data_IF_098706258004
#
_entry.id   IF_098706258004
#
_cell.length_a   1.000
_cell.length_b   1.000
_cell.length_c   1.000
_cell.angle_alpha   90.00
_cell.angle_beta   90.00
_cell.angle_gamma   90.00
#
_symmetry.space_group_name_H-M   'P 1'
#
loop_
_entity.id
_entity.type
_entity.pdbx_description
1 polymer ?
#
# COMPACT_ATOMS: atom_id res chain seq x y z
N UNK A 1 32.70 16.99 14.72
CA UNK A 1 31.45 17.86 14.60
C UNK A 1 30.58 17.57 15.16
N UNK A 2 29.81 18.77 15.76
CA UNK A 2 29.02 18.71 16.29
C UNK A 2 27.41 18.52 16.02
N UNK A 3 26.32 17.91 17.37
CA UNK A 3 24.84 18.28 16.40
C UNK A 3 24.58 19.24 15.35
N UNK A 4 24.71 20.86 15.49
CA UNK A 4 24.24 21.69 15.21
C UNK A 4 25.02 21.74 13.40
N UNK A 5 26.00 21.26 14.06
CA UNK A 5 27.17 21.00 12.00
C UNK A 5 26.84 20.35 11.63
N UNK A 6 26.42 18.71 12.16
CA UNK A 6 25.30 17.52 11.30
C UNK A 6 24.32 18.19 10.56
N UNK A 7 23.59 18.97 11.33
CA UNK A 7 22.36 19.44 10.83
C UNK A 7 22.31 20.37 9.96
N UNK A 8 23.56 21.07 9.64
CA UNK A 8 23.53 22.30 8.71
C UNK A 8 24.21 21.57 7.45
N UNK A 9 25.18 20.50 7.80
CA UNK A 9 25.56 19.61 6.79
C UNK A 9 24.59 18.65 6.27
N UNK A 10 23.21 18.22 6.63
CA UNK A 10 22.08 17.78 5.95
C UNK A 10 20.83 18.74 5.06
N UNK A 11 21.52 19.85 5.07
CA UNK A 11 20.78 20.60 4.00
C UNK A 11 21.66 20.55 2.75
N UNK A 12 22.49 19.99 2.25
CA UNK A 12 22.96 19.17 1.47
C UNK A 12 22.01 17.95 0.63
N UNK A 13 21.10 17.48 1.51
CA UNK A 13 20.49 16.29 1.04
C UNK A 13 18.84 16.66 0.62
N UNK A 14 18.28 16.74 -0.80
CA UNK A 14 17.00 17.37 -0.97
C UNK A 14 16.00 16.24 -0.97
N UNK A 15 14.96 16.09 -0.81
CA UNK A 15 14.08 15.54 -0.96
C UNK A 15 13.17 14.99 -2.27
N UNK A 16 13.35 14.13 -3.47
CA UNK A 16 13.32 14.36 -4.36
C UNK A 16 12.14 14.58 -5.25
N UNK A 17 11.02 14.66 -4.30
CA UNK A 17 9.91 14.50 -4.40
C UNK A 17 9.04 15.83 -4.03
N UNK A 18 9.95 16.45 -3.27
CA UNK A 18 9.28 17.88 -2.77
C UNK A 18 9.98 19.27 -2.96
N UNK A 19 11.41 18.41 -3.36
CA UNK A 19 11.89 19.51 -3.88
C UNK A 19 12.72 20.58 -3.26
N UNK A 20 13.05 20.46 -1.58
CA UNK A 20 13.21 21.34 -1.11
C UNK A 20 14.50 20.68 0.18
N UNK A 21 15.25 20.95 0.64
CA UNK A 21 16.01 20.02 1.50
C UNK A 21 15.12 19.67 3.09
N UNK A 22 16.15 18.23 3.52
CA UNK A 22 15.36 17.34 4.49
C UNK A 22 15.28 18.33 5.56
N UNK A 23 16.19 19.10 5.98
CA UNK A 23 16.36 19.75 7.56
C UNK A 23 14.86 21.20 7.34
N UNK A 24 14.73 21.63 6.00
CA UNK A 24 13.88 22.98 6.04
C UNK A 24 12.32 22.01 5.70
N UNK A 25 12.35 21.31 5.42
CA UNK A 25 11.04 20.43 5.44
C UNK A 25 10.77 19.94 7.18
N UNK A 26 11.26 20.08 7.52
CA UNK A 26 11.33 19.65 9.27
C UNK A 26 11.36 17.71 9.11
N UNK A 27 11.61 16.99 8.04
CA UNK A 27 12.35 15.46 8.17
C UNK A 27 13.03 14.98 9.23
N UNK A 28 14.04 16.37 9.92
CA UNK A 28 15.08 15.69 10.83
C UNK A 28 14.89 15.94 12.16
N UNK A 29 14.02 14.78 13.10
CA UNK A 29 13.53 14.98 13.95
C UNK A 29 14.65 15.01 15.07
N UNK A 30 15.12 14.10 15.21
CA UNK A 30 16.69 14.41 15.95
C UNK A 30 18.10 14.10 15.80
N UNK A 31 19.13 14.70 16.41
CA UNK A 31 20.42 14.28 15.67
C UNK A 31 21.09 14.20 16.89
N UNK A 32 22.17 12.97 17.03
CA UNK A 32 22.92 12.80 18.20
C UNK A 32 24.38 12.17 17.61
N UNK A 33 25.46 13.12 18.27
CA UNK A 33 26.83 13.19 17.70
C UNK A 33 27.58 11.79 18.73
N UNK A 34 28.43 11.13 18.43
CA UNK A 34 28.71 9.93 19.29
C UNK A 34 30.33 9.76 18.44
N UNK A 35 31.42 10.19 19.13
CA UNK A 35 32.63 10.14 18.85
C UNK A 35 32.77 10.22 16.80
N UNK A 36 32.55 8.88 15.92
CA UNK A 36 32.40 9.02 14.53
C UNK A 36 31.31 9.01 13.94
N UNK A 37 29.90 8.56 14.86
CA UNK A 37 29.05 8.09 14.00
C UNK A 37 28.10 9.38 14.65
N UNK A 38 27.07 9.78 13.85
CA UNK A 38 25.94 10.42 14.16
C UNK A 38 24.73 9.47 13.89
N UNK A 39 23.77 9.69 14.99
CA UNK A 39 22.42 8.82 15.36
C UNK A 39 21.35 9.83 14.26
N UNK A 40 20.60 9.70 13.88
CA UNK A 40 19.90 10.99 12.96
C UNK A 40 18.26 10.03 12.55
N UNK A 41 17.60 10.44 13.66
CA UNK A 41 16.38 10.26 13.13
C UNK A 41 15.02 10.86 12.27
N UNK A 42 14.85 10.19 11.38
CA UNK A 42 14.25 10.94 10.06
C UNK A 42 12.13 10.86 10.35
N UNK A 43 11.68 11.66 9.55
CA UNK A 43 10.34 11.73 9.58
C UNK A 43 10.37 10.88 8.66
N UNK A 44 10.06 9.66 8.30
CA UNK A 44 10.22 9.23 7.17
C UNK A 44 9.26 7.93 7.45
N UNK A 45 8.58 7.62 6.49
CA UNK A 45 6.90 6.91 6.79
C UNK A 45 6.59 5.75 6.42
N UNK A 46 7.31 5.59 4.86
CA UNK A 46 7.21 4.72 4.01
C UNK A 46 8.86 3.56 3.46
N UNK A 47 8.64 2.87 4.63
CA UNK A 47 9.92 1.74 4.46
C UNK A 47 10.06 0.94 2.79
N UNK A 48 11.34 0.70 2.57
CA UNK A 48 11.28 0.35 1.03
C UNK A 48 10.99 1.18 0.00
N UNK A 49 10.00 2.63 0.01
CA UNK A 49 10.17 3.50 -0.87
C UNK A 49 11.43 3.43 -1.39
N UNK A 50 11.38 3.90 -3.20
CA UNK A 50 12.96 4.32 -3.92
C UNK A 50 13.12 5.56 -3.01
N UNK A 51 12.25 6.98 -3.16
CA UNK A 51 12.64 8.12 -2.59
C UNK A 51 12.92 8.13 -1.63
N UNK A 52 12.47 7.14 -0.43
CA UNK A 52 13.04 7.59 0.87
C UNK A 52 14.44 6.35 1.22
N UNK A 53 14.59 5.77 0.52
CA UNK A 53 15.91 5.10 0.24
C UNK A 53 16.66 5.98 -0.35
N UNK A 54 16.89 6.45 -1.12
CA UNK A 54 17.72 7.37 -1.60
C UNK A 54 18.02 8.58 -0.90
N UNK A 55 16.96 9.50 -0.13
CA UNK A 55 17.19 10.26 0.89
C UNK A 55 18.45 9.18 2.02
N UNK A 56 17.99 8.47 2.83
CA UNK A 56 18.71 8.05 3.24
C UNK A 56 20.67 7.22 2.95
N UNK A 57 20.23 6.74 1.46
CA UNK A 57 21.61 6.67 0.89
C UNK A 57 22.35 8.06 0.81
N UNK A 58 21.65 9.51 0.23
CA UNK A 58 22.08 10.46 0.23
C UNK A 58 22.77 10.91 1.49
N UNK A 59 21.93 10.89 2.57
CA UNK A 59 22.71 11.07 4.17
C UNK A 59 23.86 10.57 4.26
N UNK A 60 24.07 9.14 4.24
CA UNK A 60 25.33 8.40 4.48
C UNK A 60 26.45 8.56 3.56
N UNK A 61 25.89 9.39 2.42
CA UNK A 61 27.23 9.86 1.42
C UNK A 61 27.91 11.20 1.51
N UNK A 62 27.10 11.91 1.89
CA UNK A 62 27.32 13.29 2.57
C UNK A 62 27.84 13.22 3.99
N UNK A 63 27.61 12.72 4.73
CA UNK A 63 28.20 12.52 6.39
C UNK A 63 28.98 11.27 6.09
N UNK A 64 30.26 10.58 5.25
CA UNK A 64 30.62 10.22 4.71
C UNK A 64 31.84 10.78 4.58
N UNK A 65 31.51 12.07 3.76
CA UNK A 65 32.41 13.15 3.35
C UNK A 65 33.48 13.46 4.36
N UNK A 66 32.94 13.90 5.36
CA UNK A 66 33.18 14.68 6.88
C UNK A 66 33.39 13.22 7.98
N UNK A 67 33.82 12.05 7.42
CA UNK A 67 34.59 11.14 8.60
C UNK A 67 33.33 10.75 8.87
N UNK A 68 31.88 10.68 8.96
CA UNK A 68 31.21 10.37 10.25
C UNK A 68 30.20 9.10 9.38
N UNK A 69 29.96 8.25 9.93
CA UNK A 69 29.06 6.62 9.86
C UNK A 69 27.57 7.35 10.37
N UNK A 70 26.86 7.61 9.78
CA UNK A 70 25.23 7.77 10.07
C UNK A 70 24.32 6.56 10.47
N UNK A 71 24.01 6.71 11.20
CA UNK A 71 23.30 5.52 11.70
C UNK A 71 21.58 6.57 11.71
N UNK A 72 20.73 5.57 11.09
CA UNK A 72 19.36 6.37 10.42
C UNK A 72 18.14 5.66 10.88
N UNK A 73 17.54 5.98 12.10
CA UNK A 73 16.09 5.59 12.25
C UNK A 73 15.03 5.95 11.90
N UNK A 74 14.00 5.53 11.17
CA UNK A 74 12.74 6.06 10.80
C UNK A 74 11.36 6.21 11.28
N UNK A 75 10.81 7.04 11.58
CA UNK A 75 9.48 7.74 12.70
C UNK A 75 8.77 8.86 12.27
N UNK A 76 7.73 8.50 12.15
CA UNK A 76 6.85 9.76 12.16
C UNK A 76 6.16 10.16 13.51
N UNK A 77 6.81 11.57 13.62
CA UNK A 77 5.87 11.55 14.88
C UNK A 77 4.30 11.62 15.22
N UNK A 78 4.22 10.83 16.27
CA UNK A 78 3.13 11.36 16.12
C UNK A 78 2.17 12.10 17.44
N UNK A 79 1.22 12.55 17.41
CA UNK A 79 0.82 13.33 18.71
C UNK A 79 -0.51 12.41 18.71
N UNK A 80 -0.94 11.68 18.74
CA UNK A 80 -2.02 10.63 18.91
C UNK A 80 -1.62 10.08 20.37
N UNK A 81 -2.56 9.96 21.26
CA UNK A 81 -2.08 8.85 22.60
C UNK A 81 -2.77 7.53 22.07
N UNK A 82 -1.31 6.50 22.37
CA UNK A 82 -1.19 5.53 21.42
C UNK A 82 -2.14 4.58 22.36
N UNK A 83 -3.48 4.96 23.34
CA UNK A 83 -4.13 4.11 23.56
C UNK A 83 -5.37 3.96 23.05
N UNK A 84 -5.40 5.41 22.38
CA UNK A 84 -6.36 5.59 20.97
C UNK A 84 -5.79 5.47 19.50
N UNK A 85 -5.01 4.72 19.64
CA UNK A 85 -4.90 4.71 18.13
C UNK A 85 -5.52 3.31 18.00
N UNK A 86 -6.40 3.45 16.93
CA UNK A 86 -6.81 2.08 15.75
C UNK A 86 -5.50 1.42 15.11
N UNK A 87 -5.08 0.22 15.39
CA UNK A 87 -4.42 -0.78 14.70
C UNK A 87 -2.87 0.75 15.27
N UNK A 88 -2.01 1.14 16.09
CA UNK A 88 -1.14 1.56 16.91
C UNK A 88 0.34 1.08 16.18
N UNK A 89 0.40 -1.01 16.24
CA UNK A 89 0.98 -1.41 15.81
C UNK A 89 1.56 -1.40 14.00
N UNK A 90 0.80 -0.57 13.49
CA UNK A 90 0.46 -0.40 11.40
C UNK A 90 1.11 1.05 11.29
N UNK A 91 1.88 1.02 10.42
CA UNK A 91 2.25 2.52 10.15
C UNK A 91 1.36 3.15 8.92
N UNK A 92 1.15 2.12 8.29
CA UNK A 92 0.53 2.29 6.75
C UNK A 92 -0.92 1.52 6.23
N UNK A 93 -1.87 2.11 6.14
CA UNK A 93 -2.91 1.51 5.66
C UNK A 93 -3.16 1.65 4.35
N UNK A 94 -2.78 0.91 2.98
CA UNK A 94 -3.43 1.43 1.89
C UNK A 94 -4.80 0.85 1.46
N UNK A 95 -5.38 1.08 1.46
CA UNK A 95 -6.92 0.57 0.66
C UNK A 95 -6.63 0.59 -0.59
N UNK A 96 -7.28 -0.93 -1.53
CA UNK A 96 -7.23 -1.11 -3.08
C UNK A 96 -8.67 -0.92 -3.47
N UNK A 97 -9.10 -0.10 -4.01
CA UNK A 97 -10.39 0.27 -4.30
C UNK A 97 -10.93 0.09 -5.94
N UNK A 98 -12.17 -0.43 -6.00
CA UNK A 98 -12.50 0.00 -7.41
C UNK A 98 -14.24 0.34 -7.70
N UNK A 99 -14.08 1.27 -9.07
CA UNK A 99 -15.78 1.85 -8.82
C UNK A 99 -16.57 0.67 -9.43
N UNK A 100 -15.98 -0.67 -10.14
CA UNK A 100 -17.09 -1.61 -10.38
C UNK A 100 -16.39 -3.30 -9.97
N UNK A 101 -16.87 -4.16 -10.20
CA UNK A 101 -16.41 -5.46 -9.92
C UNK A 101 -16.05 -5.96 -11.56
N UNK A 102 -15.08 -6.83 -11.41
CA UNK A 102 -14.24 -7.41 -12.37
C UNK A 102 -13.52 -6.69 -13.34
N UNK A 103 -12.81 -5.53 -12.54
CA UNK A 103 -11.33 -5.07 -12.82
C UNK A 103 -10.18 -5.70 -12.63
N UNK A 104 -10.17 -6.16 -11.85
CA UNK A 104 -8.97 -6.65 -11.53
C UNK A 104 -8.15 -6.18 -10.27
N UNK A 105 -9.29 -5.81 -8.68
CA UNK A 105 -8.86 -5.00 -7.58
C UNK A 105 -8.01 -5.75 -6.58
N UNK A 106 -8.65 -7.27 -6.93
CA UNK A 106 -8.22 -8.39 -5.36
C UNK A 106 -6.46 -8.38 -6.51
N UNK A 107 -6.80 -8.45 -7.93
CA UNK A 107 -5.06 -9.25 -8.33
C UNK A 107 -4.19 -8.14 -8.19
N UNK A 108 -4.51 -6.77 -7.93
CA UNK A 108 -3.53 -5.77 -7.69
C UNK A 108 -3.35 -5.48 -6.17
N UNK A 109 -4.10 -5.60 -5.12
CA UNK A 109 -4.37 -6.11 -4.01
C UNK A 109 -3.30 -6.41 -3.30
N UNK A 110 -3.54 -8.12 -3.69
CA UNK A 110 -2.22 -9.39 -3.51
C UNK A 110 -1.36 -9.07 -4.04
N UNK A 111 -0.87 -8.73 -5.29
CA UNK A 111 0.40 -8.32 -6.02
C UNK A 111 0.83 -7.08 -5.61
N UNK A 112 0.18 -6.12 -4.81
CA UNK A 112 1.03 -4.71 -4.19
C UNK A 112 1.10 -5.70 -2.96
N UNK A 113 0.88 -6.08 -2.28
CA UNK A 113 1.48 -6.64 -0.94
C UNK A 113 2.31 -7.49 -0.98
N UNK A 114 2.26 -8.46 -2.17
CA UNK A 114 3.30 -9.79 -2.07
C UNK A 114 4.45 -8.57 -2.49
N UNK A 115 4.60 -7.47 -3.72
CA UNK A 115 5.66 -6.54 -4.24
C UNK A 115 6.28 -6.21 -2.90
N UNK A 116 5.81 -5.23 -2.24
CA UNK A 116 6.26 -4.64 -0.84
C UNK A 116 6.80 -5.69 0.20
N UNK A 117 6.23 -6.86 0.36
CA UNK A 117 6.66 -8.42 0.95
C UNK A 117 8.04 -8.76 0.10
N UNK A 118 7.91 -8.94 -1.16
CA UNK A 118 9.39 -9.22 -1.73
C UNK A 118 10.38 -8.21 -1.26
N UNK A 119 10.22 -6.83 -1.09
CA UNK A 119 11.12 -5.72 -0.49
C UNK A 119 11.56 -5.81 0.48
N UNK A 120 10.85 -6.70 1.39
CA UNK A 120 11.70 -7.04 2.41
C UNK A 120 11.10 -6.09 4.23
N UNK A 121 9.51 -5.29 3.61
CA UNK A 121 8.67 -4.75 4.71
C UNK A 121 7.79 -5.64 5.01
N UNK A 122 7.28 -5.74 5.71
CA UNK A 122 6.08 -6.43 7.00
C UNK A 122 5.06 -6.12 6.69
N UNK A 123 4.42 -7.05 6.15
CA UNK A 123 3.15 -6.57 4.97
C UNK A 123 2.11 -7.71 5.91
N UNK A 124 0.44 -7.12 5.84
CA UNK A 124 -0.56 -7.34 6.00
C UNK A 124 -1.62 -7.37 5.10
N UNK A 125 -2.06 -8.36 4.52
CA UNK A 125 -2.93 -8.38 3.58
C UNK A 125 -4.64 -8.67 4.40
N UNK A 126 -5.65 -7.79 4.41
CA UNK A 126 -6.82 -7.96 4.42
C UNK A 126 -7.83 -7.67 3.27
N UNK A 127 -8.69 -8.87 3.10
CA UNK A 127 -9.45 -9.19 2.11
C UNK A 127 -11.25 -8.75 2.93
N UNK A 128 -11.59 -7.38 2.56
CA UNK A 128 -12.34 -6.97 3.08
C UNK A 128 -13.52 -7.03 2.19
N UNK A 129 -13.20 -8.03 0.99
CA UNK A 129 -14.63 -8.15 -0.12
C UNK A 129 -15.60 -9.21 0.47
N UNK A 130 -16.66 -8.94 1.24
CA UNK A 130 -17.83 -9.52 1.85
C UNK A 130 -18.45 -10.40 0.96
N UNK A 131 -18.34 -10.05 -0.34
CA UNK A 131 -19.69 -10.60 -0.97
C UNK A 131 -18.77 -11.57 -1.83
N UNK A 132 -17.29 -11.76 -2.09
CA UNK A 132 -16.92 -12.22 -3.73
C UNK A 132 -15.46 -12.43 -2.56
N UNK A 133 -14.91 -12.89 -0.86
CA UNK A 133 -13.42 -13.02 -0.68
C UNK A 133 -12.38 -13.56 -1.35
N UNK A 134 -11.82 -13.76 -2.13
CA UNK A 134 -10.83 -14.39 -3.22
C UNK A 134 -9.19 -14.61 -2.45
N UNK A 135 -8.79 -13.82 -1.74
CA UNK A 135 -7.86 -13.55 -1.49
C UNK A 135 -6.75 -14.81 -0.86
N UNK A 136 -7.36 -15.83 -0.37
CA UNK A 136 -7.12 -16.91 0.53
C UNK A 136 -6.34 -17.85 -0.58
N UNK A 137 -7.31 -17.94 -1.82
CA UNK A 137 -7.24 -18.92 -2.85
C UNK A 137 -6.09 -18.37 -3.79
N UNK A 138 -5.91 -17.07 -3.84
CA UNK A 138 -5.24 -16.57 -4.72
C UNK A 138 -3.91 -16.66 -4.41
N UNK A 139 -3.50 -16.88 -3.15
CA UNK A 139 -2.12 -16.45 -2.41
C UNK A 139 -1.92 -18.34 -1.94
N UNK A 140 -2.81 -19.08 -2.35
CA UNK A 140 -3.00 -20.82 -1.48
C UNK A 140 -2.54 -20.64 -0.19
N UNK A 141 -3.53 -20.00 1.08
CA UNK A 141 -3.68 -19.89 2.22
C UNK A 141 -4.65 -20.92 2.72
N UNK A 142 -4.00 -22.23 2.83
CA UNK A 142 -4.58 -23.60 3.17
C UNK A 142 -4.99 -23.31 5.22
N UNK A 143 -4.34 -22.74 5.87
CA UNK A 143 -4.40 -22.65 7.07
C UNK A 143 -5.14 -21.16 7.55
N UNK A 144 -6.05 -22.01 8.19
CA UNK A 144 -7.45 -20.74 8.85
C UNK A 144 -6.47 -20.39 9.75
N UNK A 145 -7.28 -18.97 10.25
CA UNK A 145 -6.86 -18.36 11.71
C UNK A 145 -6.88 -19.06 13.04
N UNK A 146 -6.02 -18.87 13.68
CA UNK A 146 -6.01 -19.48 15.31
C UNK A 146 -6.30 -18.68 16.05
N UNK A 147 -7.60 -19.14 17.13
CA UNK A 147 -8.19 -18.25 18.01
C UNK A 147 -7.04 -18.92 19.53
N UNK A 148 -6.33 -17.73 20.19
CA UNK A 148 -5.69 -18.10 21.17
C UNK A 148 -6.71 -17.84 22.47
N UNK A 149 -6.01 -18.71 23.57
CA UNK A 149 -6.98 -18.27 25.18
C UNK A 149 -7.44 -17.17 25.29
N UNK A 150 -6.62 -16.51 25.04
CA UNK A 150 -7.22 -14.94 25.18
C UNK A 150 -8.46 -14.16 24.21
N UNK A 151 -8.84 -14.80 23.22
CA UNK A 151 -10.01 -14.56 21.85
C UNK A 151 -8.77 -14.02 20.87
N UNK A 152 -7.91 -13.92 21.17
CA UNK A 152 -7.02 -12.78 20.11
C UNK A 152 -6.74 -13.97 18.68
N UNK A 153 -6.48 -13.08 17.67
CA UNK A 153 -7.02 -13.94 16.25
C UNK A 153 -5.39 -13.95 15.79
N UNK A 154 -4.81 -15.24 15.54
CA UNK A 154 -3.00 -15.29 14.95
C UNK A 154 -3.77 -15.36 13.63
N UNK A 155 -3.24 -14.21 12.60
CA UNK A 155 -3.73 -14.61 11.12
C UNK A 155 -2.14 -15.70 10.50
N UNK A 156 -2.80 -16.39 9.96
CA UNK A 156 -2.10 -16.84 8.79
C UNK A 156 -0.70 -16.20 7.94
N UNK A 157 0.14 -17.04 7.90
CA UNK A 157 1.32 -16.28 6.83
C UNK A 157 1.42 -16.76 5.78
N UNK A 158 1.50 -15.82 4.58
CA UNK A 158 1.82 -16.71 3.30
C UNK A 158 2.22 -15.52 2.00
N UNK A 159 4.00 -15.73 2.11
CA UNK A 159 5.03 -14.95 1.13
C UNK A 159 5.49 -13.90 2.29
N UNK A 160 5.35 -14.25 3.29
CA UNK A 160 6.20 -12.83 4.13
C UNK A 160 4.97 -11.89 4.39
N UNK A 161 3.69 -12.68 4.24
CA UNK A 161 2.69 -11.90 4.27
C UNK A 161 1.61 -12.53 5.74
N UNK A 162 1.05 -11.68 6.46
CA UNK A 162 -0.02 -11.73 7.20
C UNK A 162 -1.06 -11.47 6.36
N UNK A 163 -2.21 -12.74 7.26
CA UNK A 163 -3.83 -12.90 5.94
C UNK A 163 -4.65 -12.70 6.81
N UNK A 164 -5.82 -11.95 6.61
CA UNK A 164 -6.81 -12.21 6.87
C UNK A 164 -8.09 -11.91 6.11
N UNK A 165 -8.93 -12.35 5.74
CA UNK A 165 -10.06 -12.77 4.86
C UNK A 165 -11.46 -12.49 5.94
N UNK A 166 -12.51 -12.13 4.99
CA UNK A 166 -13.77 -12.79 5.41
C UNK A 166 -14.07 -14.02 4.56
N UNK A 167 -13.28 -14.60 4.00
CA UNK A 167 -13.28 -16.14 3.76
C UNK A 167 -13.29 -17.04 4.53
N UNK A 168 -12.44 -16.34 5.67
CA UNK A 168 -12.30 -17.55 7.27
C UNK A 168 -13.48 -17.70 7.97
N UNK A 169 -14.35 -16.87 7.65
CA UNK A 169 -14.97 -16.47 8.79
C UNK A 169 -16.36 -16.92 8.69
N UNK A 170 -16.41 -17.38 6.67
CA UNK A 170 -18.23 -17.71 6.74
C UNK A 170 -17.59 -18.90 5.70
N UNK A 171 -18.82 -20.28 6.44
CA UNK A 171 -18.17 -21.11 6.21
C UNK A 171 -18.93 -21.55 4.17
N UNK A 172 -17.94 -22.14 3.57
CA UNK A 172 -18.70 -21.95 2.37
C UNK A 172 -19.83 -22.63 1.84
N UNK A 173 -20.81 -23.32 2.66
CA UNK A 173 -22.23 -23.12 2.28
C UNK A 173 -23.41 -22.48 2.98
N UNK A 174 -22.83 -21.83 3.52
CA UNK A 174 -23.62 -21.10 4.55
C UNK A 174 -24.16 -19.38 3.86
N UNK A 175 -25.08 -19.14 3.39
CA UNK A 175 -25.70 -17.84 2.49
C UNK A 175 -25.77 -17.00 3.82
N UNK A 176 -24.55 -16.67 4.01
CA UNK A 176 -24.58 -15.04 5.19
C UNK A 176 -25.46 -13.99 4.61
N UNK A 177 -26.50 -13.42 4.78
CA UNK A 177 -27.08 -11.99 4.14
C UNK A 177 -26.48 -10.99 5.70
N UNK A 178 -25.32 -10.60 5.36
CA UNK A 178 -24.78 -9.65 5.72
C UNK A 178 -25.72 -8.18 5.69
N UNK A 179 -25.79 -7.64 7.02
CA UNK A 179 -26.35 -6.45 7.41
C UNK A 179 -25.65 -5.26 7.80
N UNK A 180 -25.52 -3.92 7.54
CA UNK A 180 -24.56 -3.15 7.62
C UNK A 180 -23.75 -3.04 8.79
N UNK A 181 -24.97 -2.90 10.20
CA UNK A 181 -24.65 -3.13 11.34
C UNK A 181 -23.54 -4.20 11.87
N UNK A 182 -23.67 -5.44 11.24
CA UNK A 182 -23.28 -6.73 11.30
C UNK A 182 -21.50 -6.50 10.64
N UNK A 183 -22.04 -5.84 9.44
CA UNK A 183 -20.70 -6.02 8.99
C UNK A 183 -19.79 -5.40 9.15
N UNK A 184 -20.13 -3.52 10.32
CA UNK A 184 -19.27 -2.85 10.96
C UNK A 184 -18.57 -3.48 12.32
N UNK A 185 -19.82 -4.33 12.87
CA UNK A 185 -18.91 -5.07 14.11
C UNK A 185 -18.05 -5.92 13.67
N UNK A 186 -18.07 -6.78 12.73
CA UNK A 186 -17.12 -7.73 12.38
C UNK A 186 -15.91 -6.92 12.22
N UNK A 187 -16.06 -6.16 11.11
CA UNK A 187 -14.59 -5.02 10.67
C UNK A 187 -14.14 -4.84 11.66
N UNK A 188 -14.50 -4.15 12.76
CA UNK A 188 -14.56 -3.83 13.92
C UNK A 188 -13.24 -4.74 14.38
N UNK A 189 -14.18 -5.94 15.38
CA UNK A 189 -13.50 -7.08 15.12
C UNK A 189 -12.31 -7.53 14.82
N UNK A 190 -12.72 -7.47 13.28
CA UNK A 190 -11.00 -8.27 12.70
C UNK A 190 -9.52 -6.61 12.50
N UNK A 191 -10.37 -5.79 13.23
CA UNK A 191 -8.95 -4.82 13.66
C UNK A 191 -8.71 -4.82 14.46
N UNK A 192 -9.33 -5.23 15.52
CA UNK A 192 -9.03 -5.16 17.23
C UNK A 192 -8.34 -6.45 17.73
N UNK A 193 -9.37 -7.49 17.10
CA UNK A 193 -8.60 -8.76 17.85
C UNK A 193 -7.58 -9.51 17.13
N UNK A 194 -7.56 -9.10 15.87
CA UNK A 194 -6.10 -9.75 15.25
C UNK A 194 -5.04 -9.27 15.48
N UNK A 195 -3.94 -10.30 15.86
CA UNK A 195 -2.20 -9.85 16.36
C UNK A 195 -1.00 -9.74 15.15
N UNK A 196 -1.91 -8.39 14.29
CA UNK A 196 -0.95 -7.85 13.27
C UNK A 196 0.18 -7.83 13.70
N UNK A 197 0.60 -7.06 15.26
CA UNK A 197 1.86 -7.10 15.32
C UNK A 197 2.45 -5.64 14.97
N UNK A 198 3.75 -5.51 14.73
CA UNK A 198 4.27 -4.38 13.55
C UNK A 198 4.55 -4.67 12.32
N UNK A 199 3.30 -3.99 12.02
CA UNK A 199 3.33 -3.97 10.37
C UNK A 199 3.70 -2.30 9.69
N UNK A 200 5.00 -2.61 8.79
CA UNK A 200 4.98 -1.50 7.92
C UNK A 200 4.04 -1.26 6.50
N UNK A 201 2.78 -2.43 6.33
CA UNK A 201 1.87 -1.79 5.55
C UNK A 201 1.20 -2.92 6.40
N UNK A 202 -0.37 -2.44 6.19
CA UNK A 202 -1.22 -3.01 5.56
C UNK A 202 -2.08 -2.79 4.68
N UNK A 203 -2.24 -3.51 3.36
CA UNK A 203 -2.57 -3.49 2.05
C UNK A 203 -4.37 -4.22 2.41
N UNK A 204 -5.43 -3.33 2.18
CA UNK A 204 -7.03 -3.21 2.12
C UNK A 204 -7.84 -3.62 0.90
N UNK A 205 -7.96 -5.16 0.55
CA UNK A 205 -8.98 -5.50 -0.71
C UNK A 205 -10.47 -4.84 -0.25
N UNK A 206 -11.01 -4.17 -1.00
CA UNK A 206 -11.94 -3.52 -0.55
C UNK A 206 -12.85 -3.79 -1.34
N UNK A 207 -14.33 -3.94 -0.78
CA UNK A 207 -15.55 -4.86 -1.51
C UNK A 207 -15.47 -3.23 -2.96
N UNK A 208 -15.69 -4.20 -4.53
CA UNK A 208 -15.95 -3.31 -5.30
C UNK A 208 -17.24 -2.12 -4.93
N UNK A 209 -17.35 -0.86 -5.60
CA UNK A 209 -18.26 -0.11 -5.87
C UNK A 209 -17.99 1.19 -4.47
N UNK A 210 -18.81 1.71 -4.29
CA UNK A 210 -19.25 2.79 -3.28
C UNK A 210 -20.04 2.84 -1.51
N UNK A 211 -20.16 1.48 -1.64
CA UNK A 211 -21.53 0.94 -0.88
C UNK A 211 -21.16 1.50 0.40
N UNK A 212 -22.05 0.92 1.68
CA UNK A 212 -21.91 1.38 2.66
C UNK A 212 -20.40 0.46 3.19
N UNK A 213 -20.15 -0.76 2.85
CA UNK A 213 -19.19 -1.51 3.67
C UNK A 213 -18.05 -0.58 3.55
N UNK A 214 -17.85 -0.31 2.18
CA UNK A 214 -16.52 0.81 1.77
C UNK A 214 -16.63 2.19 3.04
N UNK A 215 -18.19 2.90 2.99
CA UNK A 215 -17.93 4.07 3.85
C UNK A 215 -17.70 3.68 5.35
N UNK A 216 -18.23 2.25 5.84
CA UNK A 216 -17.28 1.71 7.21
C UNK A 216 -16.11 1.83 7.37
N UNK A 217 -15.11 1.29 6.47
CA UNK A 217 -13.81 0.83 6.58
C UNK A 217 -13.53 2.29 6.59
N UNK A 218 -13.66 3.28 6.11
CA UNK A 218 -13.66 4.81 5.49
C UNK A 218 -13.19 5.06 6.97
N UNK A 219 -14.70 5.26 7.71
CA UNK A 219 -14.64 6.03 9.11
C UNK A 219 -14.32 4.98 10.22
N UNK A 220 -13.77 3.95 10.19
CA UNK A 220 -13.05 2.83 10.98
C UNK A 220 -11.62 3.19 11.05
N UNK A 221 -11.21 3.19 9.67
CA UNK A 221 -9.55 2.62 9.95
C UNK A 221 -8.95 4.14 9.27
N UNK A 222 -7.66 4.22 9.65
CA UNK A 222 -7.08 5.67 9.74
C UNK A 222 -6.07 5.64 8.58
N UNK A 223 -6.59 5.43 7.35
CA UNK A 223 -6.54 5.56 5.54
C UNK A 223 -4.83 6.15 5.55
N UNK A 224 -3.58 5.64 5.28
CA UNK A 224 -2.93 6.81 5.02
C UNK A 224 -3.27 7.44 3.62
N UNK A 225 -4.28 6.16 2.48
CA UNK A 225 -4.40 6.34 1.46
C UNK A 225 -4.89 5.59 0.48
N UNK A 226 -5.58 5.49 -0.56
CA UNK A 226 -6.35 4.74 -1.19
C UNK A 226 -5.46 4.48 -2.76
N UNK A 227 -5.85 3.16 -3.06
CA UNK A 227 -5.14 3.37 -4.60
C UNK A 227 -6.39 2.56 -5.59
N UNK A 228 -6.58 3.45 -6.87
CA UNK A 228 -8.10 2.96 -7.88
C UNK A 228 -7.44 2.50 -8.30
N UNK A 229 -8.20 1.49 -8.71
CA UNK A 229 -7.89 0.03 -10.04
C UNK A 229 -9.09 0.53 -11.37
N UNK A 230 -8.57 0.59 -12.23
CA UNK A 230 -9.63 0.71 -13.02
C UNK A 230 -8.71 0.03 -14.45
N UNK A 231 -9.84 -0.07 -15.67
CA UNK A 231 -10.14 -0.59 -16.73
C UNK A 231 -9.39 0.66 -18.04
N UNK A 232 -9.14 0.43 -18.96
CA UNK A 232 -9.22 1.81 -19.62
C UNK A 232 -10.57 1.75 -20.33
N UNK A 233 -11.45 1.16 -20.29
CA UNK A 233 -12.63 1.22 -20.68
C UNK A 233 -13.37 2.31 -20.15
N UNK A 234 -14.29 3.53 -20.60
CA UNK A 234 -14.94 4.57 -20.15
C UNK A 234 -15.64 4.62 -19.03
N UNK A 235 -16.64 2.95 -19.29
CA UNK A 235 -17.88 2.62 -18.23
C UNK A 235 -17.22 2.46 -16.83
N UNK A 236 -15.99 1.95 -17.15
CA UNK A 236 -15.12 1.75 -15.79
C UNK A 236 -14.55 2.92 -15.29
N UNK A 237 -13.88 4.02 -15.96
CA UNK A 237 -13.46 5.02 -15.53
C UNK A 237 -14.72 5.77 -15.07
N UNK A 238 -15.46 5.84 -15.54
CA UNK A 238 -16.89 7.20 -14.64
C UNK A 238 -16.91 6.35 -13.71
N UNK A 239 -17.16 4.40 -13.37
CA UNK A 239 -17.24 4.30 -11.87
C UNK A 239 -15.93 4.60 -11.01
N UNK A 240 -15.01 4.56 -11.73
CA UNK A 240 -14.08 5.08 -10.90
C UNK A 240 -13.71 6.31 -10.37
N UNK A 241 -14.45 7.25 -10.80
CA UNK A 241 -15.15 8.41 -11.05
C UNK A 241 -15.92 8.86 -9.66
N UNK A 242 -17.00 8.20 -9.55
CA UNK A 242 -17.18 7.64 -8.20
C UNK A 242 -16.62 7.39 -7.06
N UNK A 243 -15.84 6.43 -7.17
CA UNK A 243 -14.77 5.98 -5.89
C UNK A 243 -13.91 7.35 -5.54
N UNK A 244 -13.33 8.08 -6.21
CA UNK A 244 -12.84 9.13 -5.98
C UNK A 244 -13.11 10.26 -5.34
N UNK A 245 -14.59 10.54 -5.95
CA UNK A 245 -15.86 11.56 -5.26
C UNK A 245 -15.48 11.12 -3.53
N UNK A 246 -15.65 9.76 -3.33
CA UNK A 246 -16.17 9.34 -2.06
C UNK A 246 -14.85 9.58 -1.42
N UNK A 247 -13.79 9.07 -1.80
CA UNK A 247 -12.75 9.36 -0.93
C UNK A 247 -12.44 10.97 -0.33
N UNK A 248 -12.74 11.80 -1.83
CA UNK A 248 -12.37 13.06 -1.61
C UNK A 248 -13.71 13.40 0.13
N UNK A 249 -14.77 12.89 0.17
CA UNK A 249 -15.62 13.67 0.42
C UNK A 249 -15.74 12.83 2.27
N UNK A 250 -14.41 11.98 2.48
CA UNK A 250 -13.96 11.31 3.80
C UNK A 250 -12.66 12.12 4.12
N UNK A 251 -11.83 13.31 3.12
CA UNK A 251 -11.13 13.53 3.52
C UNK A 251 -9.65 12.60 3.27
N UNK A 252 -9.57 11.44 2.61
CA UNK A 252 -8.67 10.37 1.97
C UNK A 252 -7.90 10.30 1.20
N UNK A 253 -6.60 10.48 1.25
CA UNK A 253 -5.78 10.62 -0.09
C UNK A 253 -5.81 9.73 -0.78
N UNK A 254 -6.11 9.99 -2.30
CA UNK A 254 -5.68 8.97 -3.34
C UNK A 254 -4.48 9.00 -3.69
N UNK A 255 -3.86 7.72 -3.68
CA UNK A 255 -2.28 7.63 -3.79
C UNK A 255 -2.00 7.63 -5.86
N UNK A 256 -3.20 7.42 -6.12
CA UNK A 256 -2.74 7.18 -7.50
C UNK A 256 -4.34 6.14 -8.44
N UNK A 257 -3.68 6.26 -9.33
CA UNK A 257 -4.56 5.56 -10.50
C UNK A 257 -3.79 4.29 -10.71
N UNK A 258 -4.44 2.95 -11.23
CA UNK A 258 -3.84 1.70 -11.48
C UNK A 258 -4.59 1.47 -12.82
N UNK A 259 -4.65 1.29 -14.06
CA UNK A 259 -4.90 0.48 -15.20
C UNK A 259 -4.59 -0.59 -15.17
N UNK A 260 -5.61 -1.34 -15.00
CA UNK A 260 -5.12 -3.14 -15.18
C UNK A 260 -5.80 -3.26 -16.50
N UNK A 261 -5.15 -4.62 -17.09
CA UNK A 261 -5.98 -4.95 -18.27
C UNK A 261 -5.48 -3.81 -19.44
N UNK A 262 -4.60 -3.25 -19.61
CA UNK A 262 -4.16 -1.76 -20.45
C UNK A 262 -3.83 -2.40 -21.52
N UNK A 263 -3.15 -3.57 -21.80
CA UNK A 263 -2.99 -4.08 -23.17
C UNK A 263 -2.67 -5.94 -22.85
N UNK A 264 -3.30 -6.13 -24.27
CA UNK A 264 -2.76 -7.48 -24.07
C UNK A 264 -1.60 -8.37 -24.92
N UNK A 265 -0.84 -8.83 -24.66
CA UNK A 265 0.77 -9.77 -25.54
C UNK A 265 -0.27 -10.77 -25.22
N UNK A 266 -0.47 -10.81 -26.76
CA UNK A 266 -0.29 -12.35 -27.49
C UNK A 266 0.88 -13.33 -27.36
N UNK A 267 0.10 -14.25 -26.61
CA UNK A 267 1.24 -15.49 -26.30
C UNK A 267 2.05 -16.56 -27.67
N UNK A 268 1.09 -16.49 -28.23
CA UNK A 268 1.49 -17.18 -29.84
C UNK A 268 2.53 -16.34 -30.95
N UNK A 269 2.18 -14.72 -31.18
CA UNK A 269 2.84 -13.95 -31.75
C UNK A 269 3.79 -12.80 -31.34
N UNK A 270 4.03 -12.64 -29.74
CA UNK A 270 4.37 -11.47 -29.01
C UNK A 270 3.70 -9.99 -29.68
N UNK A 271 2.73 -9.58 -30.17
CA UNK A 271 2.29 -8.17 -30.66
C UNK A 271 1.50 -8.04 -29.21
N UNK A 272 1.39 -6.63 -29.15
CA UNK A 272 0.73 -5.89 -28.36
C UNK A 272 -0.67 -5.90 -28.97
N UNK A 273 -1.95 -5.99 -28.15
CA UNK A 273 -3.65 -5.30 -28.67
C UNK A 273 -4.19 -4.65 -27.51
N UNK A 274 -5.11 -3.81 -28.23
CA UNK A 274 -5.49 -2.53 -26.71
C UNK A 274 -6.92 -3.32 -26.86
N UNK A 275 -7.09 -4.28 -26.30
CA UNK A 275 -8.86 -5.36 -26.19
C UNK A 275 -9.49 -4.11 -25.74
N UNK A 276 -8.85 -3.63 -24.42
CA UNK A 276 -10.08 -2.73 -23.80
C UNK A 276 -10.20 -1.21 -24.32
N UNK A 277 -9.43 -0.94 -25.44
CA UNK A 277 -8.53 0.27 -25.72
C UNK A 277 -7.25 0.85 -24.58
N UNK A 278 -6.95 1.78 -24.59
CA UNK A 278 -5.39 2.12 -23.84
C UNK A 278 -5.20 3.41 -23.34
N UNK A 279 -4.54 3.56 -22.29
CA UNK A 279 -4.19 5.23 -21.61
C UNK A 279 -5.11 5.84 -20.90
N UNK A 280 -6.61 5.34 -21.20
CA UNK A 280 -7.63 5.69 -20.38
C UNK A 280 -7.60 6.02 -19.00
N UNK A 281 -7.02 5.00 -18.21
CA UNK A 281 -6.72 5.18 -17.22
C UNK A 281 -5.87 6.26 -16.60
N UNK A 282 -4.42 6.48 -17.54
CA UNK A 282 -3.58 7.79 -17.37
C UNK A 282 -4.23 8.74 -17.73
N UNK A 283 -5.20 9.22 -19.02
CA UNK A 283 -5.67 10.46 -19.00
C UNK A 283 -7.12 10.68 -17.82
N UNK A 284 -7.37 9.86 -17.67
CA UNK A 284 -8.13 9.96 -16.08
C UNK A 284 -7.21 10.56 -14.92
N UNK A 285 -6.32 10.06 -14.63
CA UNK A 285 -5.41 10.03 -13.27
C UNK A 285 -4.89 11.79 -14.18
N UNK A 286 -4.69 11.78 -15.05
CA UNK A 286 -4.22 13.66 -15.17
C UNK A 286 -5.33 14.49 -15.00
N UNK A 287 -6.51 14.28 -15.72
CA UNK A 287 -7.42 15.08 -15.86
C UNK A 287 -8.14 15.37 -14.08
N UNK A 288 -7.65 14.16 -13.21
CA UNK A 288 -7.95 14.62 -11.96
C UNK A 288 -6.78 15.10 -11.10
N UNK A 289 -5.61 15.68 -12.12
CA UNK A 289 -4.55 15.84 -11.38
C UNK A 289 -4.32 14.72 -10.15
N UNK A 290 -4.25 13.28 -10.12
CA UNK A 290 -3.68 12.60 -9.72
C UNK A 290 -2.68 11.98 -10.00
N UNK A 291 -1.23 11.42 -9.51
CA UNK A 291 -0.57 10.63 -9.81
C UNK A 291 -1.57 8.73 -10.28
N UNK A 292 -0.42 8.54 -11.32
CA UNK A 292 -0.05 7.69 -12.20
C UNK A 292 0.78 6.68 -11.62
N UNK A 293 -0.33 5.29 -11.83
CA UNK A 293 0.96 4.56 -10.68
C UNK A 293 0.99 3.58 -11.37
N UNK A 294 0.77 2.97 -12.42
CA UNK A 294 0.99 1.83 -13.74
C UNK A 294 0.32 1.44 -14.33
N UNK A 295 0.46 0.81 -15.25
CA UNK A 295 -0.13 -0.03 -16.42
C UNK A 295 -0.04 -1.06 -16.66
N UNK A 296 -0.93 -2.00 -16.06
CA UNK A 296 -0.54 -3.76 -15.78
C UNK A 296 -1.50 -4.38 -17.25
N UNK A 297 0.01 -5.32 -17.88
CA UNK A 297 -0.38 -5.99 -18.86
C UNK A 297 -1.94 -7.26 -18.20
N UNK A 298 -2.93 -7.03 -19.56
CA UNK A 298 -4.05 -8.64 -19.40
C UNK A 298 -3.31 -9.60 -20.41
N UNK A 299 -2.31 -10.27 -18.96
CA UNK A 299 -1.60 -11.41 -19.36
C UNK A 299 -1.91 -13.05 -18.33
N UNK A 300 -2.36 -14.15 -19.07
CA UNK A 300 -3.09 -14.89 -18.34
C UNK A 300 -2.07 -15.67 -17.86
N UNK A 301 -0.91 -15.45 -17.72
CA UNK A 301 -0.12 -15.55 -16.67
C UNK A 301 -0.52 -15.24 -14.76
N UNK A 302 -0.80 -13.37 -15.17
CA UNK A 302 -1.68 -13.50 -13.78
C UNK A 302 -2.51 -13.86 -13.52
N UNK A 303 -3.08 -14.47 -14.42
CA UNK A 303 -4.52 -15.68 -13.73
C UNK A 303 -4.47 -16.63 -13.44
N UNK A 304 -3.50 -17.59 -14.21
CA UNK A 304 -2.58 -18.66 -13.85
C UNK A 304 -2.12 -18.78 -12.36
N UNK A 305 -1.16 -18.01 -12.21
CA UNK A 305 -0.66 -17.27 -11.11
C UNK A 305 -1.99 -17.16 -9.90
N UNK A 306 -3.17 -16.55 -10.24
CA UNK A 306 -4.10 -16.21 -9.13
C UNK A 306 -4.52 -17.54 -8.64
N UNK A 307 -5.13 -18.22 -9.73
CA UNK A 307 -5.92 -19.64 -9.74
C UNK A 307 -4.83 -20.64 -9.12
N UNK A 308 -3.41 -20.55 -9.24
CA UNK A 308 -2.44 -21.70 -8.56
C UNK A 308 -1.89 -20.80 -7.08
N UNK A 309 -2.34 -19.20 -7.09
CA UNK A 309 -2.13 -19.12 -5.49
C UNK A 309 -0.46 -18.69 -5.20
N UNK A 310 -0.30 -18.69 -6.68
CA UNK A 310 1.28 -17.54 -6.86
C UNK A 310 1.53 -16.38 -7.16
N UNK A 311 1.46 -14.99 -6.45
CA UNK A 311 1.52 -13.60 -6.90
C UNK A 311 2.33 -13.66 -8.28
N UNK A 312 2.25 -13.00 -9.45
CA UNK A 312 2.81 -12.73 -10.28
C UNK A 312 3.77 -11.79 -10.34
N UNK A 313 3.87 -10.90 -8.90
CA UNK A 313 4.82 -9.89 -9.16
C UNK A 313 5.90 -10.78 -8.55
N UNK A 314 6.16 -11.83 -8.11
CA UNK A 314 7.40 -13.01 -7.21
C UNK A 314 7.86 -13.72 -8.18
N UNK A 315 7.41 -13.74 -9.66
CA UNK A 315 8.17 -14.45 -10.98
C UNK A 315 9.68 -13.57 -10.95
N UNK A 316 10.80 -13.71 -11.57
CA UNK A 316 11.91 -13.15 -11.66
C UNK A 316 12.12 -12.84 -12.76
N UNK A 317 11.86 -13.17 -13.92
CA UNK A 317 12.11 -12.78 -15.34
C UNK A 317 10.96 -12.68 -16.21
N UNK A 318 10.04 -11.89 -16.05
CA UNK A 318 8.52 -11.65 -16.42
C UNK A 318 8.56 -10.46 -16.54
N UNK A 319 8.29 -9.67 -17.48
CA UNK A 319 7.74 -8.58 -17.89
C UNK A 319 6.89 -8.40 -16.96
N UNK A 320 5.73 -8.86 -17.24
CA UNK A 320 4.33 -8.56 -16.40
C UNK A 320 4.83 -8.69 -15.26
N UNK A 321 5.63 -9.02 -14.27
CA UNK A 321 5.93 -9.42 -12.63
C UNK A 321 6.46 -7.84 -12.86
N UNK A 322 7.65 -7.61 -13.75
CA UNK A 322 8.29 -6.01 -13.44
C UNK A 322 7.08 -5.21 -13.66
N UNK A 323 6.01 -4.52 -14.18
CA UNK A 323 5.17 -3.94 -14.48
C UNK A 323 4.74 -4.08 -12.83
N UNK A 324 4.06 -4.82 -12.00
CA UNK A 324 3.57 -5.02 -10.73
C UNK A 324 4.90 -4.37 -10.40
N UNK A 325 6.12 -5.00 -10.08
CA UNK A 325 7.24 -4.31 -9.49
C UNK A 325 7.31 -2.53 -9.21
N UNK A 326 7.22 -2.15 -10.24
CA UNK A 326 6.88 -0.82 -10.72
C UNK A 326 6.10 -0.46 -10.23
N UNK A 327 4.68 -0.96 -10.10
CA UNK A 327 2.88 -0.20 -9.32
C UNK A 327 3.65 -0.17 -8.07
N UNK A 328 4.19 -1.11 -7.45
CA UNK A 328 4.34 -1.20 -6.01
C UNK A 328 5.52 -0.39 -5.41
N UNK A 329 6.42 0.10 -6.09
CA UNK A 329 7.58 1.22 -5.73
C UNK A 329 6.36 2.57 -5.68
N UNK A 330 5.70 2.59 -7.13
CA UNK A 330 5.27 3.93 -7.22
C UNK A 330 4.27 4.41 -6.11
N UNK A 331 3.50 3.02 -5.38
CA UNK A 331 2.90 3.31 -4.66
C UNK A 331 3.59 3.51 -3.20
N UNK A 332 4.75 2.88 -2.99
CA UNK A 332 5.43 3.15 -1.57
C UNK A 332 5.60 4.25 -1.50
N UNK A 333 6.16 4.94 -2.89
CA UNK A 333 7.06 6.21 -2.89
C UNK A 333 5.38 7.55 -2.79
N UNK A 334 4.24 6.89 -3.19
CA UNK A 334 3.36 8.03 -2.70
C UNK A 334 3.04 7.66 -1.80
N UNK A 335 2.68 6.66 -0.90
CA UNK A 335 2.78 6.69 0.70
C UNK A 335 4.14 7.19 1.54
N UNK A 336 5.00 7.80 0.97
CA UNK A 336 6.22 8.42 1.28
C UNK A 336 5.81 9.53 1.26
N UNK A 337 5.80 10.34 0.14
CA UNK A 337 4.96 11.27 -0.10
C UNK A 337 3.91 12.26 0.83
N UNK A 338 2.97 11.66 1.18
CA UNK A 338 1.65 11.74 1.72
C UNK A 338 2.40 12.19 3.12
N UNK A 339 3.26 11.18 3.73
CA UNK A 339 3.48 11.04 4.86
C UNK A 339 4.29 12.31 5.31
N UNK A 340 5.57 12.84 4.89
CA UNK A 340 7.14 14.05 4.70
C UNK A 340 5.61 14.73 4.61
N UNK A 341 4.66 14.98 3.42
CA UNK A 341 3.58 16.26 3.59
C UNK A 341 3.31 16.60 4.61
N UNK A 342 2.18 15.32 5.54
CA UNK A 342 1.51 15.89 6.76
C UNK A 342 2.90 16.39 7.64
N UNK A 343 3.98 16.43 7.60
CA UNK A 343 5.15 16.59 8.67
C UNK A 343 5.48 18.11 8.57
N UNK A 344 5.70 18.48 7.05
CA UNK A 344 6.11 19.78 6.48
C UNK A 344 4.70 20.77 6.28
N UNK A 345 4.03 20.65 6.95
CA UNK A 345 2.47 21.47 6.75
C UNK A 345 2.53 21.82 7.72
N UNK A 346 2.96 21.03 9.48
CA UNK A 346 2.96 21.47 10.61
C UNK A 346 4.09 22.48 11.06
#
# INVERSE_FOLDING_TARGET
>A
MDEADVRDRLRAVEDPDLGDDIVSLGLVNAVEVDGDTARISLALGAPYSPSETAIGRRIREVLAEDGLEADLTAKIPTNRDPDEEVLPGVKNIIAVSSGKGGVGKSTVAVNLAAGLSKLGARVGLFDADIYGPNVPRMVSAEEAPQATQDQTIVPPERYGMKLMSMAFLVGEDDPVIWRGPMVHQLLTQLVEDVEWGSLDYLVLDLPPGTGDTQLTILQTLPLTGAVIVTTPQDVALDDANKGLRMFGKHDTNVLGIVENMSTFRCPDCGNNHDIFGAGGGREFAASNELPFLGALPLDPAVREGGDGGQPIVLEDENETADAFRVMTENVADMVGIVQRRSVSEK
#
